data_IF_991733929482
#
_entry.id   IF_991733929482
#
_cell.length_a   1.000
_cell.length_b   1.000
_cell.length_c   1.000
_cell.angle_alpha   90.00
_cell.angle_beta   90.00
_cell.angle_gamma   90.00
#
_symmetry.space_group_name_H-M   'P 1'
#
loop_
_entity.id
_entity.type
_entity.pdbx_description
1 polymer ?
#
# COMPACT_ATOMS: atom_id res chain seq x y z
N UNK A 1 25.03 6.08 31.14
CA UNK A 1 24.70 5.11 30.07
C UNK A 1 23.90 4.63 28.63
N UNK A 2 25.03 5.00 27.60
CA UNK A 2 24.56 5.36 26.31
C UNK A 2 23.37 4.56 25.76
N UNK A 3 22.00 4.96 25.32
CA UNK A 3 21.06 3.92 25.00
C UNK A 3 21.58 3.98 23.55
N UNK A 4 21.40 2.20 23.40
CA UNK A 4 21.77 1.65 22.42
C UNK A 4 20.29 2.18 20.65
N UNK A 5 20.84 2.47 20.37
CA UNK A 5 19.96 2.66 19.16
C UNK A 5 19.03 1.60 19.27
N UNK A 6 17.90 1.92 19.00
CA UNK A 6 16.17 0.68 18.50
C UNK A 6 17.20 0.05 17.41
N UNK A 7 16.56 -1.10 17.26
CA UNK A 7 16.43 -1.96 16.01
C UNK A 7 15.41 -1.84 15.03
N UNK A 8 15.67 -0.92 14.17
CA UNK A 8 14.44 -0.18 13.16
C UNK A 8 14.30 -1.13 12.12
N UNK A 9 13.26 -1.75 12.14
CA UNK A 9 12.88 -2.64 10.84
C UNK A 9 11.85 -2.34 9.46
N UNK A 10 12.15 -2.31 8.11
CA UNK A 10 11.61 -1.63 7.50
C UNK A 10 10.85 -3.35 6.57
N UNK A 11 9.15 -3.08 6.50
CA UNK A 11 8.71 -4.22 6.28
C UNK A 11 8.03 -3.81 4.64
N UNK A 12 8.00 -3.99 3.44
CA UNK A 12 7.62 -3.35 2.52
C UNK A 12 6.15 -3.87 2.53
N UNK A 13 5.39 -3.57 1.03
CA UNK A 13 4.20 -4.38 0.81
C UNK A 13 4.08 -5.16 -0.17
N UNK A 14 3.23 -5.81 -0.95
CA UNK A 14 3.02 -6.97 -1.97
C UNK A 14 3.73 -6.30 -2.90
N UNK A 15 5.00 -7.19 -3.65
CA UNK A 15 5.57 -6.98 -4.78
C UNK A 15 6.88 -5.77 -4.26
N UNK A 16 7.40 -5.79 -2.78
CA UNK A 16 7.87 -4.68 -2.44
C UNK A 16 9.45 -5.67 -2.11
N UNK A 17 9.44 -6.98 -2.75
CA UNK A 17 10.56 -7.40 -2.25
C UNK A 17 11.47 -7.73 -3.62
N UNK A 18 12.34 -8.47 -3.81
CA UNK A 18 13.07 -9.16 -4.96
C UNK A 18 13.38 -10.34 -4.52
N UNK A 19 13.31 -11.23 -5.15
CA UNK A 19 12.82 -12.70 -5.49
C UNK A 19 13.69 -13.56 -6.17
N UNK A 20 14.83 -14.32 -6.09
CA UNK A 20 15.68 -15.19 -6.73
C UNK A 20 15.27 -16.66 -6.18
N UNK A 21 15.63 -17.86 -7.69
CA UNK A 21 15.23 -19.01 -7.12
C UNK A 21 16.51 -19.79 -6.49
N UNK A 22 16.23 -20.95 -6.36
CA UNK A 22 17.07 -21.83 -5.75
C UNK A 22 18.83 -21.76 -6.40
N UNK A 23 18.94 -21.55 -7.41
CA UNK A 23 20.43 -21.04 -8.46
C UNK A 23 20.72 -19.72 -8.09
N UNK A 24 19.91 -18.82 -7.18
CA UNK A 24 20.07 -17.18 -6.84
C UNK A 24 20.13 -16.54 -7.98
N UNK A 25 19.45 -16.75 -9.28
CA UNK A 25 19.14 -16.03 -10.19
C UNK A 25 17.64 -15.40 -9.73
N UNK A 26 17.48 -14.21 -10.34
CA UNK A 26 16.67 -12.98 -9.77
C UNK A 26 15.62 -13.64 -10.37
N UNK A 27 14.01 -13.88 -10.15
CA UNK A 27 13.14 -14.00 -10.72
C UNK A 27 12.05 -12.83 -10.60
N UNK A 28 12.41 -12.15 -9.53
CA UNK A 28 11.22 -11.39 -9.86
C UNK A 28 12.04 -9.98 -9.03
N UNK A 29 12.69 -9.13 -9.91
CA UNK A 29 13.33 -7.63 -9.61
C UNK A 29 13.18 -6.74 -10.69
N UNK A 30 13.67 -5.10 -10.37
CA UNK A 30 13.50 -4.58 -11.08
C UNK A 30 14.13 -3.30 -11.16
N UNK A 31 14.80 -3.76 -12.49
CA UNK A 31 15.69 -2.49 -13.29
C UNK A 31 14.56 -2.31 -14.46
N UNK A 32 14.58 -1.18 -15.43
CA UNK A 32 14.03 -0.87 -16.26
C UNK A 32 13.88 -1.66 -17.50
N UNK A 33 14.55 -2.50 -17.91
CA UNK A 33 14.57 -3.68 -18.82
C UNK A 33 14.40 -5.37 -18.29
N UNK A 34 14.03 -5.44 -17.07
CA UNK A 34 13.75 -6.53 -16.64
C UNK A 34 12.23 -6.65 -16.09
N UNK A 35 11.57 -5.21 -15.72
CA UNK A 35 10.29 -5.26 -15.84
C UNK A 35 9.58 -5.59 -17.05
N UNK A 36 9.63 -5.19 -18.38
CA UNK A 36 9.00 -5.62 -19.26
C UNK A 36 9.58 -7.27 -19.06
N UNK A 37 10.56 -7.46 -19.23
CA UNK A 37 10.78 -9.62 -18.99
C UNK A 37 9.79 -9.81 -18.15
N UNK A 38 9.65 -9.90 -17.24
CA UNK A 38 8.94 -10.47 -15.88
C UNK A 38 7.41 -10.65 -16.12
N UNK A 39 7.17 -9.64 -17.06
CA UNK A 39 5.70 -9.48 -17.34
C UNK A 39 5.13 -10.77 -18.39
N UNK A 40 6.36 -10.69 -19.59
CA UNK A 40 6.58 -11.79 -20.09
C UNK A 40 6.63 -13.55 -19.78
N UNK A 41 6.72 -13.10 -18.50
CA UNK A 41 6.98 -14.86 -17.92
C UNK A 41 6.96 -15.03 -16.72
N UNK A 42 5.65 -14.44 -16.30
CA UNK A 42 5.28 -14.57 -14.84
C UNK A 42 4.79 -16.23 -14.54
N UNK A 43 5.50 -17.30 -15.55
CA UNK A 43 5.26 -18.38 -14.56
C UNK A 43 5.84 -19.01 -13.68
N UNK A 44 6.90 -17.81 -13.99
CA UNK A 44 8.28 -17.98 -12.77
C UNK A 44 7.76 -17.52 -11.43
N UNK A 45 6.73 -17.27 -10.99
CA UNK A 45 6.12 -16.15 -9.77
C UNK A 45 5.24 -17.28 -9.64
N UNK A 46 4.97 -18.73 -10.11
CA UNK A 46 3.67 -19.58 -9.76
C UNK A 46 4.42 -19.73 -8.23
N UNK A 47 3.09 -20.39 -7.33
CA UNK A 47 3.34 -20.30 -5.86
C UNK A 47 4.74 -21.49 -5.70
N UNK A 48 4.04 -22.71 -6.86
CA UNK A 48 4.86 -23.90 -6.50
C UNK A 48 6.17 -23.78 -6.45
N UNK A 49 7.00 -22.46 -7.87
CA UNK A 49 8.55 -22.34 -7.78
C UNK A 49 8.96 -22.03 -6.09
N UNK A 50 9.99 -22.61 -6.00
CA UNK A 50 10.84 -21.81 -4.47
C UNK A 50 11.70 -20.86 -4.53
N UNK A 51 11.07 -19.64 -3.94
CA UNK A 51 11.82 -18.62 -4.11
C UNK A 51 12.13 -17.75 -3.08
N UNK A 52 13.11 -17.24 -3.03
CA UNK A 52 13.89 -16.68 -1.86
C UNK A 52 13.80 -15.11 -2.01
N UNK A 53 13.21 -14.66 -0.82
CA UNK A 53 13.53 -12.83 -0.99
C UNK A 53 15.10 -12.56 -0.51
N UNK A 54 15.25 -11.72 -1.41
CA UNK A 54 16.77 -11.16 -1.18
C UNK A 54 17.23 -9.92 -0.49
N UNK A 55 16.26 -8.64 -1.49
CA UNK A 55 16.06 -7.40 -1.23
C UNK A 55 15.22 -6.80 -1.07
N UNK A 56 15.06 -5.33 -0.54
CA UNK A 56 13.84 -4.61 -0.99
C UNK A 56 13.80 -3.97 -2.32
N UNK A 57 13.01 -3.72 -3.52
CA UNK A 57 12.90 -3.26 -4.18
C UNK A 57 13.27 -1.49 -4.13
N UNK A 58 14.73 -1.69 -4.80
CA UNK A 58 15.50 -0.39 -5.06
C UNK A 58 14.65 0.95 -6.55
N UNK A 59 14.09 0.05 -6.86
CA UNK A 59 13.39 0.93 -8.13
C UNK A 59 11.91 0.77 -8.47
N UNK A 60 11.02 1.29 -9.00
CA UNK A 60 9.72 0.93 -9.04
C UNK A 60 9.16 -0.32 -9.81
N UNK A 61 8.31 -0.83 -8.98
CA UNK A 61 7.59 -1.88 -9.90
C UNK A 61 6.11 -1.42 -10.20
N UNK A 62 5.29 -2.53 -11.03
CA UNK A 62 3.91 -2.31 -11.65
C UNK A 62 3.65 -3.51 -10.88
N UNK A 63 2.91 -3.51 -9.55
CA UNK A 63 1.88 -4.78 -9.35
C UNK A 63 0.31 -4.32 -8.89
N UNK A 64 -0.37 -5.11 -9.50
CA UNK A 64 -1.94 -5.01 -8.97
C UNK A 64 -2.38 -3.49 -9.53
N UNK A 65 -1.56 -3.29 -11.16
CA UNK A 65 -2.12 -2.37 -12.04
C UNK A 65 -1.43 -0.91 -11.32
N UNK A 66 -0.45 -1.15 -10.52
CA UNK A 66 0.18 0.41 -9.93
C UNK A 66 1.18 0.15 -9.20
N UNK A 67 2.12 1.34 -9.56
CA UNK A 67 2.87 1.87 -9.22
C UNK A 67 3.34 1.58 -7.84
N UNK A 68 4.81 0.42 -7.61
CA UNK A 68 5.17 1.06 -6.56
C UNK A 68 6.83 1.06 -6.57
N UNK A 69 6.46 2.47 -5.12
CA UNK A 69 7.88 3.21 -5.73
C UNK A 69 8.88 2.03 -5.01
N UNK A 70 10.23 2.19 -5.24
CA UNK A 70 11.17 1.59 -4.29
C UNK A 70 11.84 1.73 -2.90
N UNK A 71 12.26 1.04 -1.80
CA UNK A 71 12.18 1.57 -0.52
C UNK A 71 14.11 1.89 -0.64
N UNK A 72 14.45 2.13 -1.53
CA UNK A 72 15.54 2.21 -1.28
C UNK A 72 16.17 3.79 -0.86
N UNK A 73 15.41 4.62 -1.62
CA UNK A 73 15.06 6.10 -1.17
C UNK A 73 14.91 6.09 0.53
N UNK A 74 13.84 5.65 0.94
CA UNK A 74 13.66 5.17 2.48
C UNK A 74 14.67 4.70 3.54
N UNK A 75 15.28 3.89 3.10
CA UNK A 75 16.73 2.98 3.04
C UNK A 75 17.76 4.30 3.71
N UNK A 76 17.73 5.14 2.63
CA UNK A 76 18.90 6.21 2.47
C UNK A 76 18.78 7.15 3.02
N UNK A 77 17.41 7.88 3.63
CA UNK A 77 17.15 8.87 4.25
C UNK A 77 17.22 8.13 5.52
N UNK A 78 16.56 7.15 6.12
CA UNK A 78 16.87 6.42 7.59
C UNK A 78 18.15 6.32 7.70
N UNK A 79 19.07 6.08 7.11
CA UNK A 79 20.52 5.69 6.93
C UNK A 79 21.28 6.69 7.55
N UNK A 80 20.65 8.25 6.37
CA UNK A 80 21.36 9.34 7.04
C UNK A 80 21.14 9.86 8.13
N UNK A 81 19.86 9.89 7.86
CA UNK A 81 18.96 10.54 9.43
C UNK A 81 19.43 10.24 10.58
N UNK A 82 19.52 8.98 11.10
CA UNK A 82 20.34 8.04 12.14
C UNK A 82 21.55 8.38 12.09
N UNK A 83 22.51 8.64 10.95
CA UNK A 83 23.84 8.84 10.87
C UNK A 83 24.45 7.53 11.28
N UNK A 84 23.71 6.36 10.53
CA UNK A 84 24.33 5.05 10.45
C UNK A 84 25.36 4.51 9.70
N UNK A 85 26.53 3.99 9.79
CA UNK A 85 27.40 3.50 8.71
C UNK A 85 26.82 2.18 8.07
N UNK A 86 27.08 1.65 7.00
CA UNK A 86 26.67 0.26 6.15
C UNK A 86 27.08 -1.13 7.62
N UNK A 87 28.03 -0.77 8.40
CA UNK A 87 28.10 -1.74 9.40
C UNK A 87 26.50 -1.93 9.87
N UNK A 88 25.89 -0.91 10.72
CA UNK A 88 24.66 -0.77 11.22
C UNK A 88 23.26 -0.70 10.18
N UNK A 89 23.63 -1.13 8.83
CA UNK A 89 22.32 -1.53 7.94
C UNK A 89 22.20 -3.11 7.84
N UNK A 90 21.44 -3.41 7.82
CA UNK A 90 21.48 -5.29 7.34
C UNK A 90 19.98 -5.75 6.28
N UNK A 91 20.10 -6.52 5.79
CA UNK A 91 19.00 -7.06 5.15
C UNK A 91 18.74 -8.38 5.72
N UNK A 92 17.17 -8.79 6.13
CA UNK A 92 16.94 -9.86 6.51
C UNK A 92 17.58 -10.95 5.69
N UNK A 93 17.57 -12.22 5.78
CA UNK A 93 18.22 -13.43 5.21
C UNK A 93 18.36 -14.74 6.10
N UNK A 94 19.20 -15.66 5.26
CA UNK A 94 19.14 -16.93 6.10
C UNK A 94 20.51 -16.94 6.90
N UNK A 95 21.53 -16.54 6.42
CA UNK A 95 22.30 -15.53 6.75
C UNK A 95 22.67 -14.50 8.25
N UNK A 96 23.53 -14.69 9.12
CA UNK A 96 23.04 -13.65 10.52
C UNK A 96 23.87 -12.10 9.91
N UNK A 97 24.28 -11.84 9.13
CA UNK A 97 24.74 -10.74 8.56
C UNK A 97 24.40 -9.53 9.24
N UNK A 98 25.79 -8.89 9.81
CA UNK A 98 25.37 -7.26 11.09
C UNK A 98 24.51 -7.87 12.26
N UNK A 99 24.55 -8.59 12.89
CA UNK A 99 23.59 -8.82 13.98
C UNK A 99 23.38 -7.79 14.65
N UNK A 100 24.05 -6.89 15.19
CA UNK A 100 23.83 -6.02 15.36
C UNK A 100 23.33 -4.58 14.69
N UNK A 101 22.91 -4.56 13.43
CA UNK A 101 22.57 -3.89 12.89
C UNK A 101 21.30 -3.03 13.31
N UNK A 102 21.44 -1.59 13.56
CA UNK A 102 20.33 -0.73 13.88
C UNK A 102 18.85 -0.25 12.62
N UNK A 103 19.36 -0.89 11.80
CA UNK A 103 18.11 -0.29 10.76
C UNK A 103 18.41 -1.89 9.62
N UNK A 104 17.60 -2.14 10.00
CA UNK A 104 16.78 -3.62 8.97
C UNK A 104 16.06 -3.76 7.68
N UNK A 105 16.49 -4.25 6.67
CA UNK A 105 15.63 -4.36 5.58
C UNK A 105 15.19 -5.45 5.58
N UNK A 106 13.46 -5.80 5.59
CA UNK A 106 12.72 -7.02 5.83
C UNK A 106 12.25 -7.83 4.24
N UNK A 107 12.63 -8.03 3.71
CA UNK A 107 12.49 -8.71 2.47
C UNK A 107 11.80 -9.86 2.69
N UNK A 108 10.56 -10.55 2.25
CA UNK A 108 10.06 -11.66 2.19
C UNK A 108 9.07 -11.82 0.88
N UNK A 109 8.95 -13.26 0.89
CA UNK A 109 8.05 -13.81 -0.24
C UNK A 109 6.88 -13.45 -0.24
N UNK A 110 6.14 -12.08 -0.72
CA UNK A 110 5.01 -11.13 -1.01
C UNK A 110 4.00 -12.58 -1.55
N UNK A 111 4.29 -13.23 -2.16
CA UNK A 111 3.00 -14.25 -2.47
C UNK A 111 2.75 -15.26 -1.25
N UNK A 112 3.13 -15.37 -0.41
CA UNK A 112 2.63 -16.05 0.98
C UNK A 112 1.22 -15.53 1.75
N UNK A 113 0.49 -16.03 2.54
CA UNK A 113 0.04 -15.79 3.21
C UNK A 113 0.89 -14.76 4.61
N UNK A 114 -0.26 -13.67 4.68
CA UNK A 114 0.22 -12.15 5.59
C UNK A 114 1.05 -13.47 6.92
N UNK A 115 -0.08 -13.94 7.30
CA UNK A 115 0.58 -14.78 8.55
C UNK A 115 2.13 -15.86 8.60
N UNK A 116 2.20 -16.30 7.68
CA UNK A 116 3.74 -17.59 7.45
C UNK A 116 4.96 -16.09 7.28
N UNK A 117 4.45 -15.00 6.40
CA UNK A 117 5.48 -13.79 6.78
C UNK A 117 5.73 -13.11 8.24
N UNK A 118 4.56 -13.65 8.94
CA UNK A 118 4.45 -13.44 10.53
C UNK A 118 5.73 -14.11 10.51
N UNK A 119 5.35 -14.94 10.74
CA UNK A 119 6.44 -16.32 11.73
C UNK A 119 7.91 -15.99 10.87
N UNK A 120 8.43 -15.60 9.89
CA UNK A 120 9.40 -15.03 9.26
C UNK A 120 10.34 -14.03 10.21
N UNK A 121 9.31 -12.65 10.32
CA UNK A 121 9.29 -11.66 11.00
C UNK A 121 9.62 -11.64 12.58
N UNK A 122 8.86 -13.01 13.11
CA UNK A 122 8.95 -13.52 14.71
C UNK A 122 10.84 -14.09 14.35
N UNK A 123 11.02 -14.84 14.17
CA UNK A 123 12.39 -15.61 13.93
C UNK A 123 13.42 -14.40 13.54
N UNK A 124 13.41 -13.65 12.58
CA UNK A 124 14.17 -12.54 12.64
C UNK A 124 14.46 -11.48 13.66
N UNK A 125 13.26 -11.41 14.15
CA UNK A 125 13.32 -10.21 15.65
C UNK A 125 14.15 -10.96 16.46
N UNK A 126 13.39 -12.03 16.83
CA UNK A 126 14.23 -12.64 18.15
C UNK A 126 15.49 -13.25 17.76
N UNK A 127 16.40 -13.08 16.54
CA UNK A 127 17.47 -13.20 16.38
C UNK A 127 18.63 -11.98 16.58
N UNK A 128 18.04 -11.02 16.32
CA UNK A 128 18.03 -9.40 15.94
C UNK A 128 18.17 -8.27 17.57
N UNK A 129 16.59 -8.11 17.56
CA UNK A 129 16.41 -7.18 19.20
C UNK A 129 17.33 -7.65 20.50
N UNK A 130 17.82 -8.98 20.52
CA UNK A 130 18.77 -9.40 21.83
C UNK A 130 18.34 -7.94 22.86
N UNK A 131 17.18 -8.13 23.13
CA UNK A 131 16.70 -6.78 24.75
C UNK A 131 16.61 -5.12 23.85
N UNK A 132 16.73 -4.94 22.71
CA UNK A 132 17.09 -3.55 22.28
C UNK A 132 15.03 -3.37 21.84
N UNK A 133 15.21 -2.26 22.35
CA UNK A 133 13.76 -2.25 21.47
C UNK A 133 14.07 -1.69 20.01
N UNK A 134 12.06 -2.11 19.72
CA UNK A 134 12.35 -2.24 18.24
C UNK A 134 10.89 -1.43 17.64
N UNK A 135 11.19 -0.83 16.81
CA UNK A 135 10.45 0.02 15.57
C UNK A 135 10.42 -0.49 14.56
N UNK A 136 9.10 -0.85 14.47
CA UNK A 136 8.59 -1.61 12.99
C UNK A 136 7.90 -0.61 11.76
N UNK A 137 8.86 -0.38 10.60
CA UNK A 137 8.20 0.74 9.78
C UNK A 137 7.43 0.15 8.71
N UNK A 138 6.11 -0.47 8.40
CA UNK A 138 5.59 -0.79 7.69
C UNK A 138 4.82 -0.34 6.57
N UNK A 139 4.44 -0.76 5.30
CA UNK A 139 3.97 -0.44 4.48
C UNK A 139 3.16 -0.99 3.31
N UNK A 140 1.95 -1.03 3.39
CA UNK A 140 0.75 -1.52 2.89
C UNK A 140 0.42 -2.88 3.36
N UNK A 141 0.64 -3.64 2.58
CA UNK A 141 0.31 -5.51 3.35
C UNK A 141 1.32 -5.81 4.33
N UNK A 142 2.75 -4.93 4.41
CA UNK A 142 4.05 -5.38 5.29
C UNK A 142 3.12 -4.74 6.85
N UNK A 143 2.26 -4.11 6.65
CA UNK A 143 1.55 -3.55 8.34
C UNK A 143 0.70 -4.48 8.95
N UNK A 144 -0.17 -5.18 7.94
CA UNK A 144 -0.43 -6.76 7.78
C UNK A 144 0.52 -7.85 8.76
N UNK A 145 1.43 -7.78 8.03
CA UNK A 145 2.33 -8.54 9.14
C UNK A 145 2.84 -8.15 10.05
N UNK A 146 3.06 -6.73 10.42
CA UNK A 146 3.62 -6.37 11.68
C UNK A 146 2.47 -6.28 12.70
N UNK A 147 0.93 -6.08 12.39
CA UNK A 147 0.11 -6.35 12.90
C UNK A 147 -0.30 -7.69 13.33
N UNK A 148 -0.06 -8.42 12.63
CA UNK A 148 -0.53 -10.33 12.49
C UNK A 148 0.78 -10.78 13.68
N UNK A 149 2.34 -9.83 13.15
CA UNK A 149 3.24 -10.36 14.32
C UNK A 149 3.08 -9.80 15.72
N UNK A 150 2.30 -8.79 15.50
CA UNK A 150 2.18 -8.17 17.18
C UNK A 150 1.43 -9.14 17.87
N UNK A 151 0.29 -9.38 17.60
CA UNK A 151 -0.70 -10.27 18.19
C UNK A 151 -1.25 -11.09 18.37
N UNK A 152 0.15 -12.20 17.97
CA UNK A 152 0.58 -13.73 18.07
C UNK A 152 1.51 -14.01 18.63
N UNK A 153 2.49 -13.20 17.96
CA UNK A 153 4.01 -13.87 18.06
C UNK A 153 5.01 -12.81 18.91
N UNK A 154 4.51 -11.57 18.84
CA UNK A 154 5.44 -10.62 19.66
C UNK A 154 5.41 -10.67 20.88
N UNK A 155 5.39 -11.49 21.85
CA UNK A 155 5.50 -11.72 23.12
C UNK A 155 6.99 -11.22 23.71
N UNK A 156 7.44 -10.78 24.26
CA UNK A 156 9.06 -10.98 25.05
C UNK A 156 9.41 -10.08 24.50
N UNK A 157 9.44 -9.49 23.48
CA UNK A 157 9.79 -8.15 22.57
C UNK A 157 9.50 -6.95 23.05
N UNK A 158 10.68 -6.22 23.22
CA UNK A 158 10.05 -4.73 23.68
C UNK A 158 9.71 -3.91 22.48
N UNK A 159 8.82 -3.50 22.08
CA UNK A 159 8.25 -3.03 20.98
C UNK A 159 7.80 -1.22 21.59
N UNK A 160 8.70 -0.19 20.67
CA UNK A 160 8.46 0.63 20.92
C UNK A 160 7.10 1.58 20.23
N UNK A 161 6.93 1.37 18.72
CA UNK A 161 6.14 1.51 18.15
C UNK A 161 6.38 1.01 17.20
N UNK A 162 5.36 1.14 15.83
CA UNK A 162 4.62 -0.09 15.01
C UNK A 162 3.75 1.00 13.84
N UNK A 163 4.64 1.77 13.00
CA UNK A 163 4.46 2.74 11.89
C UNK A 163 3.84 1.83 11.08
N UNK A 164 2.77 2.36 10.34
CA UNK A 164 2.09 1.99 9.43
C UNK A 164 1.88 2.75 8.16
N UNK A 165 1.84 2.37 7.09
CA UNK A 165 1.55 3.25 5.74
C UNK A 165 0.85 3.13 4.93
N UNK A 166 -0.44 3.51 5.23
CA UNK A 166 -1.47 3.13 4.20
C UNK A 166 -2.04 1.53 4.05
N UNK A 167 -1.87 1.13 5.29
CA UNK A 167 -2.20 -0.78 5.43
C UNK A 167 -3.52 -0.55 5.63
N UNK A 168 -4.01 -2.02 4.48
CA UNK A 168 -5.42 -2.33 4.31
C UNK A 168 -5.91 -3.17 5.43
N UNK A 169 -6.23 -2.91 6.66
CA UNK A 169 -6.36 -3.53 8.11
C UNK A 169 -8.04 -3.95 7.66
N UNK A 170 -8.61 -3.61 6.72
CA UNK A 170 -10.14 -4.31 6.79
C UNK A 170 -10.26 -4.84 4.70
N UNK A 171 -8.87 -4.73 4.63
CA UNK A 171 -8.82 -5.08 2.59
C UNK A 171 -9.36 -3.90 2.08
N UNK A 172 -8.88 -4.34 0.38
CA UNK A 172 -9.32 -3.41 -0.35
C UNK A 172 -10.22 -3.91 -1.34
N UNK A 173 -11.28 -3.01 -1.73
CA UNK A 173 -11.65 -3.27 -3.10
C UNK A 173 -10.79 -3.35 -4.63
N UNK A 174 -9.97 -3.02 -4.66
CA UNK A 174 -8.96 -3.39 -5.79
C UNK A 174 -8.39 -4.33 -5.77
N UNK A 175 -8.37 -4.79 -4.60
CA UNK A 175 -7.73 -6.68 -4.40
C UNK A 175 -8.98 -7.96 -4.89
N UNK A 176 -9.68 -7.42 -4.68
CA UNK A 176 -11.17 -7.93 -5.01
C UNK A 176 -11.47 -8.04 -6.84
N UNK A 177 -11.30 -6.48 -7.69
CA UNK A 177 -11.35 -6.33 -8.51
C UNK A 177 -10.18 -7.18 -9.69
N UNK A 178 -8.93 -6.72 -9.01
CA UNK A 178 -7.70 -7.81 -9.61
C UNK A 178 -8.16 -9.40 -9.38
N UNK A 179 -9.04 -9.86 -8.59
CA UNK A 179 -8.82 -11.67 -8.77
C UNK A 179 -9.90 -11.62 -9.67
N UNK A 180 -11.25 -10.65 -9.49
CA UNK A 180 -12.32 -11.59 -10.05
C UNK A 180 -12.31 -10.69 -11.92
N UNK A 181 -11.97 -9.55 -11.88
CA UNK A 181 -12.03 -9.07 -13.80
C UNK A 181 -10.29 -9.17 -13.84
N UNK A 182 -9.18 -9.28 -13.52
CA UNK A 182 -8.29 -9.14 -13.74
C UNK A 182 -7.60 -7.98 -14.11
N UNK A 183 -6.25 -8.64 -14.08
CA UNK A 183 -4.79 -7.02 -14.33
C UNK A 183 -5.25 -6.79 -15.97
N UNK A 184 -5.56 -5.78 -15.78
CA UNK A 184 -5.49 -4.85 -17.23
C UNK A 184 -4.37 -3.89 -16.98
N UNK A 185 -3.83 -3.20 -18.11
CA UNK A 185 -3.04 -1.93 -18.21
C UNK A 185 -3.15 -1.53 -19.93
N UNK A 186 -3.86 -0.80 -19.60
CA UNK A 186 -4.00 0.44 -20.92
C UNK A 186 -5.66 0.39 -21.66
N UNK A 187 -6.49 -0.58 -20.65
CA UNK A 187 -7.66 -1.69 -21.33
C UNK A 187 -7.22 -3.36 -21.64
N UNK A 188 -5.73 -3.91 -21.97
CA UNK A 188 -5.39 -5.24 -22.39
C UNK A 188 -5.61 -5.79 -20.71
N UNK A 189 -6.11 -6.93 -21.37
CA UNK A 189 -6.05 -7.85 -20.48
C UNK A 189 -4.52 -8.25 -19.97
N UNK A 190 -4.06 -8.35 -18.31
CA UNK A 190 -2.51 -9.36 -18.71
C UNK A 190 -2.86 -10.74 -18.24
N UNK A 191 -3.75 -11.47 -19.02
CA UNK A 191 -4.57 -12.89 -18.24
C UNK A 191 -2.88 -14.18 -17.86
N UNK A 192 -1.92 -14.03 -18.33
CA UNK A 192 -1.12 -15.12 -17.82
C UNK A 192 -0.66 -14.33 -16.54
N UNK A 193 -0.66 -13.01 -15.91
CA UNK A 193 -0.42 -12.71 -14.88
C UNK A 193 -1.17 -12.86 -13.62
N UNK A 194 -2.33 -12.51 -14.55
CA UNK A 194 -3.68 -12.46 -13.33
C UNK A 194 -3.94 -14.05 -12.97
N UNK A 195 -3.67 -15.14 -14.19
CA UNK A 195 -3.41 -16.73 -13.51
C UNK A 195 -2.66 -17.18 -12.50
N UNK A 196 -1.39 -16.41 -12.37
CA UNK A 196 -0.78 -16.57 -11.49
C UNK A 196 -0.93 -15.48 -9.90
N UNK A 197 -1.43 -14.74 -9.94
CA UNK A 197 -1.85 -13.75 -8.72
C UNK A 197 -3.02 -14.60 -7.90
N UNK A 198 -3.81 -15.28 -8.66
CA UNK A 198 -5.08 -15.61 -8.26
C UNK A 198 -4.80 -16.87 -7.51
N UNK A 199 -3.46 -17.43 -7.59
CA UNK A 199 -2.57 -18.55 -6.58
C UNK A 199 -2.03 -17.93 -5.05
N UNK A 200 -1.53 -16.98 -5.18
CA UNK A 200 -0.95 -16.22 -3.74
C UNK A 200 -1.92 -16.03 -2.68
N UNK A 201 -1.62 -16.92 -1.48
CA UNK A 201 -2.19 -16.65 -0.25
C UNK A 201 -2.54 -15.16 0.21
N UNK A 202 -1.41 -14.71 0.16
CA UNK A 202 -1.04 -13.03 0.30
C UNK A 202 -2.71 -12.23 -0.45
N UNK A 203 -2.66 -12.09 -1.92
CA UNK A 203 -3.95 -11.43 -2.14
C UNK A 203 -5.12 -11.75 -1.92
N UNK A 204 -5.43 -13.02 -1.02
CA UNK A 204 -6.81 -13.00 -0.56
C UNK A 204 -6.71 -12.30 0.98
N UNK A 205 -5.78 -12.47 1.53
CA UNK A 205 -5.39 -11.62 2.59
C UNK A 205 -5.65 -10.29 2.50
N UNK A 206 -5.75 -9.65 1.24
CA UNK A 206 -5.80 -8.08 1.10
C UNK A 206 -7.67 -8.05 0.87
N UNK A 207 -8.27 -9.24 0.61
CA UNK A 207 -9.83 -8.95 0.41
C UNK A 207 -10.27 -8.68 1.15
N UNK A 208 -11.72 -7.03 0.76
CA UNK A 208 -12.15 -6.75 1.65
C UNK A 208 -13.04 -7.67 2.75
N UNK A 209 -12.78 -7.42 4.64
CA UNK A 209 -13.58 -8.06 5.18
C UNK A 209 -14.62 -7.18 5.90
N UNK A 210 -15.28 -5.79 5.29
CA UNK A 210 -16.11 -5.48 5.32
C UNK A 210 -17.65 -6.28 3.92
N UNK A 211 -18.80 -5.50 3.95
CA UNK A 211 -19.77 -5.55 3.58
C UNK A 211 -19.40 -4.95 1.99
N UNK A 212 -19.09 -5.39 0.89
CA UNK A 212 -18.19 -5.00 0.28
C UNK A 212 -18.80 -4.47 -1.37
N UNK A 213 -19.83 -5.45 -1.04
CA UNK A 213 -20.74 -6.32 -2.37
C UNK A 213 -21.72 -6.00 -2.49
N UNK A 214 -22.43 -4.56 -3.85
CA UNK A 214 -24.28 -4.54 -3.39
C UNK A 214 -24.72 -5.61 -5.01
N UNK A 215 -25.91 -5.73 -5.02
CA UNK A 215 -26.55 -6.70 -5.85
C UNK A 215 -26.06 -7.89 -5.96
N UNK A 216 -24.94 -8.33 -5.26
CA UNK A 216 -24.97 -10.36 -5.25
C UNK A 216 -25.98 -10.88 -4.10
N UNK A 217 -26.63 -11.88 -4.87
CA UNK A 217 -27.84 -12.44 -3.92
C UNK A 217 -27.36 -13.54 -2.95
N UNK A 218 -25.88 -14.07 -2.95
CA UNK A 218 -25.65 -14.63 -2.29
C UNK A 218 -24.90 -14.59 -0.64
N UNK A 219 -25.03 -12.55 -1.38
CA UNK A 219 -24.47 -11.70 -0.08
C UNK A 219 -23.00 -10.97 0.08
N UNK A 220 -23.29 -10.02 0.89
CA UNK A 220 -22.07 -8.71 0.44
C UNK A 220 -20.53 -8.63 0.96
N UNK A 221 -19.95 -10.42 0.63
CA UNK A 221 -18.98 -10.10 1.33
C UNK A 221 -18.16 -11.31 -0.48
N UNK A 222 -16.85 -11.23 -0.39
CA UNK A 222 -16.10 -11.72 -1.15
C UNK A 222 -16.31 -12.98 -1.16
N UNK A 223 -16.57 -13.87 -0.24
CA UNK A 223 -16.24 -15.46 -0.56
C UNK A 223 -17.91 -15.70 -0.66
N UNK A 224 -18.54 -14.97 -0.66
CA UNK A 224 -20.25 -15.13 -1.30
C UNK A 224 -20.16 -14.55 -2.94
N UNK A 225 -19.33 -14.59 -3.29
CA UNK A 225 -19.55 -14.51 -4.94
C UNK A 225 -19.64 -15.47 -5.81
N UNK A 226 -21.05 -15.95 -6.82
CA UNK A 226 -21.23 -16.77 -7.19
C UNK A 226 -20.01 -17.81 -8.13
N UNK A 227 -20.38 -18.80 -8.20
CA UNK A 227 -19.37 -19.87 -8.79
C UNK A 227 -18.87 -19.40 -10.28
N UNK A 228 -19.91 -18.65 -10.86
CA UNK A 228 -19.43 -18.09 -12.26
C UNK A 228 -18.57 -16.96 -12.32
N UNK A 229 -18.20 -16.36 -11.57
CA UNK A 229 -17.88 -15.12 -11.48
C UNK A 229 -16.14 -15.31 -10.96
N UNK A 230 -16.38 -16.98 -10.20
CA UNK A 230 -14.71 -17.31 -9.70
C UNK A 230 -14.49 -18.79 -10.18
N UNK A 231 -15.24 -18.91 -11.08
CA UNK A 231 -14.65 -20.07 -12.26
C UNK A 231 -13.11 -20.26 -12.64
N UNK A 232 -12.87 -19.50 -12.58
CA UNK A 232 -10.78 -19.74 -12.80
C UNK A 232 -10.17 -19.33 -11.71
N UNK A 233 -10.37 -19.53 -10.53
CA UNK A 233 -10.11 -19.46 -9.26
C UNK A 233 -10.65 -20.61 -8.60
N UNK A 234 -10.15 -22.12 -8.89
CA UNK A 234 -10.48 -23.61 -8.03
C UNK A 234 -10.88 -22.98 -6.26
N UNK A 235 -12.03 -23.55 -5.82
CA UNK A 235 -11.49 -22.81 -4.30
C UNK A 235 -11.83 -21.71 -3.76
N UNK A 236 -12.09 -20.55 -4.48
CA UNK A 236 -11.97 -19.37 -4.16
C UNK A 236 -12.81 -19.44 -2.54
N UNK A 237 -14.13 -19.49 -2.35
CA UNK A 237 -15.28 -18.84 -1.77
C UNK A 237 -14.30 -19.91 -0.43
N UNK A 238 -13.68 -21.21 -0.52
CA UNK A 238 -13.06 -21.60 0.47
C UNK A 238 -11.78 -20.79 1.39
N UNK A 239 -11.10 -20.07 0.13
CA UNK A 239 -9.87 -19.42 0.29
C UNK A 239 -10.07 -17.81 1.34
N UNK A 240 -11.26 -17.06 -0.19
CA UNK A 240 -11.65 -15.92 0.38
C UNK A 240 -12.32 -16.22 2.33
N UNK A 241 -13.16 -17.14 2.13
CA UNK A 241 -13.67 -17.43 3.50
C UNK A 241 -12.59 -17.59 4.65
N UNK A 242 -11.56 -18.10 4.35
CA UNK A 242 -10.76 -18.69 5.01
C UNK A 242 -9.65 -17.27 5.83
N UNK A 243 -9.34 -16.46 4.57
CA UNK A 243 -8.99 -15.16 5.10
C UNK A 243 -9.62 -14.13 5.48
N UNK A 244 -11.06 -14.20 5.15
CA UNK A 244 -11.53 -13.39 6.44
C UNK A 244 -12.08 -14.02 7.65
N UNK A 245 -12.07 -14.73 7.62
CA UNK A 245 -12.38 -15.75 9.51
C UNK A 245 -10.40 -15.34 10.18
N UNK A 246 -9.72 -15.61 9.28
CA UNK A 246 -8.11 -14.81 10.08
C UNK A 246 -7.99 -13.26 10.14
N UNK A 247 -8.73 -12.80 9.34
CA UNK A 247 -8.41 -11.19 9.62
C UNK A 247 -9.56 -10.60 10.98
N UNK A 248 -10.63 -12.03 10.80
CA UNK A 248 -11.88 -11.48 11.96
C UNK A 248 -10.64 -11.44 13.22
N UNK A 249 -9.78 -12.52 13.10
CA UNK A 249 -8.96 -13.12 14.28
C UNK A 249 -8.24 -11.68 15.10
N UNK A 250 -7.47 -11.67 13.93
CA UNK A 250 -6.38 -10.72 13.80
C UNK A 250 -7.46 -9.38 14.60
N UNK A 251 -8.07 -8.91 13.90
CA UNK A 251 -8.87 -7.59 14.64
C UNK A 251 -8.89 -7.91 16.06
N UNK A 252 -9.99 -8.79 16.32
CA UNK A 252 -10.40 -9.69 17.92
C UNK A 252 -8.52 -9.67 18.84
N UNK A 253 -8.11 -9.98 18.23
CA UNK A 253 -6.74 -10.17 18.93
C UNK A 253 -5.88 -8.98 19.36
N UNK A 254 -6.34 -7.51 18.10
CA UNK A 254 -5.88 -6.29 18.59
C UNK A 254 -6.24 -5.56 19.28
N UNK A 255 -7.73 -5.34 19.66
CA UNK A 255 -8.67 -4.97 20.23
C UNK A 255 -8.12 -5.70 21.96
N UNK A 256 -8.55 -6.47 21.60
CA UNK A 256 -7.87 -7.27 22.81
C UNK A 256 -6.85 -6.99 23.50
N UNK A 257 -5.54 -7.00 22.82
CA UNK A 257 -4.73 -6.96 23.32
C UNK A 257 -4.25 -4.79 23.58
N UNK A 258 -4.80 -4.33 22.49
CA UNK A 258 -4.53 -2.71 23.19
C UNK A 258 -5.35 -2.05 24.18
N UNK A 259 -6.59 -2.80 24.26
CA UNK A 259 -7.60 -2.67 25.55
C UNK A 259 -6.52 -2.65 27.02
N UNK A 260 -5.51 -3.38 27.18
CA UNK A 260 -4.33 -3.71 27.86
C UNK A 260 -3.62 -2.69 28.61
N UNK A 261 -3.66 -1.79 27.51
CA UNK A 261 -2.45 -0.50 27.27
C UNK A 261 -1.74 0.04 27.40
N UNK A 262 -1.32 -0.92 26.30
CA UNK A 262 -0.36 -1.35 25.34
C UNK A 262 -0.64 -0.93 23.44
N UNK A 263 -1.02 0.51 23.30
CA UNK A 263 -0.80 0.48 21.96
C UNK A 263 0.19 1.11 21.22
N UNK A 264 1.27 0.42 20.73
CA UNK A 264 2.37 0.96 19.63
C UNK A 264 1.99 1.26 18.40
N UNK A 265 0.99 1.27 17.99
CA UNK A 265 0.35 1.60 16.74
C UNK A 265 0.23 3.17 16.33
N UNK A 266 1.33 3.60 15.35
CA UNK A 266 0.82 4.98 15.12
C UNK A 266 0.77 4.51 12.96
N UNK A 267 -0.59 4.68 12.40
CA UNK A 267 -1.12 4.79 11.91
C UNK A 267 -0.76 6.17 10.44
N UNK A 268 -0.18 5.74 9.24
CA UNK A 268 -0.41 7.00 8.67
C UNK A 268 -1.33 6.57 7.37
N UNK A 269 -2.41 7.32 7.30
CA UNK A 269 -3.28 7.06 5.98
C UNK A 269 -3.44 8.60 5.04
N UNK A 270 -3.67 8.05 3.95
CA UNK A 270 -3.84 8.90 2.75
C UNK A 270 -5.59 9.52 2.43
N UNK A 271 -6.02 10.77 1.94
CA UNK A 271 -6.84 11.15 1.11
C UNK A 271 -6.78 12.01 0.02
N UNK A 272 -7.80 12.02 -0.42
CA UNK A 272 -7.58 13.16 -1.79
C UNK A 272 -7.51 12.23 -3.17
N UNK A 273 -7.24 11.04 -2.58
CA UNK A 273 -7.65 10.47 -4.48
C UNK A 273 -8.37 9.26 -4.44
N UNK A 274 -9.02 9.47 -5.35
CA UNK A 274 -10.22 8.26 -6.24
C UNK A 274 -10.19 6.76 -5.48
N UNK A 275 -10.73 6.20 -4.91
CA UNK A 275 -9.99 5.25 -4.50
C UNK A 275 -11.30 4.04 -4.63
N UNK A 276 -11.51 2.99 -4.85
CA UNK A 276 -12.52 1.95 -5.00
C UNK A 276 -12.54 1.32 -3.72
N UNK A 277 -13.82 1.52 -3.13
CA UNK A 277 -14.51 1.51 -1.82
C UNK A 277 -15.06 -0.12 -2.01
N UNK A 278 -16.10 -0.02 -2.56
CA UNK A 278 -17.17 -0.89 -2.94
C UNK A 278 -17.28 -2.08 -3.89
N UNK A 279 -18.04 -2.91 -4.33
CA UNK A 279 -18.14 -3.04 -5.79
C UNK A 279 -20.05 -3.23 -5.84
N UNK A 280 -20.42 -3.50 -7.09
CA UNK A 280 -21.48 -3.54 -7.46
C UNK A 280 -21.63 -4.96 -8.17
N UNK A 281 -22.38 -6.21 -8.26
CA UNK A 281 -22.68 -7.82 -9.28
C UNK A 281 -23.97 -6.78 -10.50
N UNK A 282 -23.66 -6.60 -11.03
CA UNK A 282 -24.53 -6.24 -12.21
C UNK A 282 -24.65 -7.07 -13.50
N UNK A 283 -25.74 -7.75 -14.27
CA UNK A 283 -25.43 -8.71 -14.95
C UNK A 283 -24.30 -9.71 -15.48
N UNK A 284 -23.99 -10.46 -13.93
CA UNK A 284 -23.32 -11.60 -13.92
C UNK A 284 -21.19 -10.88 -13.60
N UNK A 285 -21.55 -9.43 -13.73
CA UNK A 285 -19.90 -8.53 -13.75
C UNK A 285 -19.85 -7.73 -11.95
N UNK A 286 -18.81 -7.75 -12.03
CA UNK A 286 -18.02 -7.18 -10.88
C UNK A 286 -17.78 -5.68 -11.84
N UNK A 287 -18.30 -4.70 -11.16
CA UNK A 287 -18.24 -3.60 -10.76
C UNK A 287 -17.80 -2.45 -9.68
N UNK A 288 -16.28 -2.16 -9.75
CA UNK A 288 -15.74 -1.63 -8.80
C UNK A 288 -16.04 -0.14 -8.80
N UNK A 289 -16.40 0.36 -7.60
CA UNK A 289 -16.82 2.06 -7.54
C UNK A 289 -16.00 2.34 -7.09
N UNK A 290 -15.47 3.80 -6.80
CA UNK A 290 -14.66 5.14 -5.78
C UNK A 290 -15.64 5.65 -4.68
N UNK A 291 -16.68 4.75 -4.49
CA UNK A 291 -17.37 5.24 -3.50
C UNK A 291 -17.41 3.91 -2.28
N UNK A 292 -17.71 4.64 -0.91
CA UNK A 292 -17.19 3.88 0.32
C UNK A 292 -18.60 3.09 0.46
N UNK A 293 -19.09 1.80 0.87
CA UNK A 293 -20.02 1.14 1.03
C UNK A 293 -20.94 1.91 2.01
N UNK A 294 -22.41 1.53 1.76
CA UNK A 294 -23.63 2.67 2.26
C UNK A 294 -23.69 2.68 3.46
N UNK A 295 -23.03 1.07 4.24
CA UNK A 295 -23.27 1.65 6.07
C UNK A 295 -21.78 1.95 6.36
N UNK A 296 -20.70 2.72 5.83
CA UNK A 296 -19.89 3.16 6.20
C UNK A 296 -19.75 4.50 6.16
N UNK A 297 -21.60 5.18 6.42
CA UNK A 297 -21.51 6.63 6.13
C UNK A 297 -21.13 7.45 6.99
N UNK A 298 -20.51 8.23 7.04
CA UNK A 298 -19.47 9.39 7.97
C UNK A 298 -18.04 9.33 7.71
N UNK A 299 -17.17 8.41 6.86
CA UNK A 299 -16.00 8.00 6.48
C UNK A 299 -16.19 8.87 5.07
N UNK A 300 -14.59 9.34 5.14
CA UNK A 300 -14.54 9.90 4.23
C UNK A 300 -14.36 9.09 2.69
N UNK A 301 -15.03 9.44 1.53
CA UNK A 301 -15.43 8.63 0.08
C UNK A 301 -14.04 9.04 -0.86
N UNK A 302 -12.79 8.70 -0.22
CA UNK A 302 -11.47 9.10 -0.91
C UNK A 302 -10.86 7.28 0.34
N UNK A 303 -9.29 7.91 -0.59
CA UNK A 303 -8.06 7.15 -0.13
C UNK A 303 -6.78 7.14 -0.32
N UNK A 304 -6.01 6.42 -0.62
CA UNK A 304 -4.40 6.94 -1.31
C UNK A 304 -4.54 6.16 -2.90
N UNK A 305 -5.49 5.85 -3.27
CA UNK A 305 -6.20 5.32 -5.15
C UNK A 305 -5.60 3.57 -4.70
N UNK A 306 -5.59 3.24 -4.05
CA UNK A 306 -5.88 1.94 -3.57
C UNK A 306 -6.33 1.41 -1.98
N UNK A 307 -6.26 2.01 -1.21
CA UNK A 307 -6.54 1.79 -0.04
C UNK A 307 -7.70 2.84 0.67
N UNK A 308 -8.73 2.63 0.69
CA UNK A 308 -9.50 3.36 1.06
C UNK A 308 -9.65 4.10 3.05
N UNK A 309 -9.88 5.57 2.88
CA UNK A 309 -9.08 6.06 4.66
C UNK A 309 -9.58 4.97 5.62
N UNK A 310 -11.07 4.40 5.61
CA UNK A 310 -11.65 3.56 6.35
C UNK A 310 -11.23 2.19 6.78
N UNK A 311 -10.52 1.50 5.74
CA UNK A 311 -9.47 0.62 5.69
C UNK A 311 -8.28 0.53 6.25
N UNK A 312 -7.46 1.79 6.18
CA UNK A 312 -6.02 2.19 6.74
C UNK A 312 -5.86 2.22 8.49
N UNK A 313 -7.30 2.97 9.04
CA UNK A 313 -7.78 3.08 10.32
C UNK A 313 -8.37 2.04 10.91
N UNK A 314 -7.48 0.76 11.72
CA UNK A 314 -7.96 0.07 12.49
C UNK A 314 -8.87 0.35 13.86
N UNK A 315 -9.92 -0.65 13.66
CA UNK A 315 -11.21 -0.54 14.85
C UNK A 315 -10.27 0.13 16.06
N UNK A 316 -9.63 -0.38 16.57
CA UNK A 316 -8.86 0.02 17.81
C UNK A 316 -8.65 1.40 18.18
N UNK A 317 -8.32 2.22 16.78
CA UNK A 317 -8.03 3.79 16.45
C UNK A 317 -9.03 4.44 16.06
N UNK A 318 -9.90 3.72 15.76
CA UNK A 318 -11.26 5.21 15.28
C UNK A 318 -11.41 6.08 16.00
N UNK A 319 -11.61 5.89 17.28
CA UNK A 319 -11.77 7.26 18.31
C UNK A 319 -10.53 7.41 19.03
N UNK A 320 -8.99 7.52 18.30
CA UNK A 320 -7.89 7.39 19.02
C UNK A 320 -7.16 8.69 18.27
N UNK A 321 -7.57 9.66 17.87
CA UNK A 321 -6.94 10.28 17.10
C UNK A 321 -5.41 10.69 17.33
N UNK A 322 -4.76 10.45 18.25
CA UNK A 322 -3.22 10.78 18.85
C UNK A 322 -2.19 9.52 18.27
N UNK A 323 -3.02 8.02 17.36
CA UNK A 323 -2.17 6.94 16.57
C UNK A 323 -2.35 7.17 15.42
N UNK A 324 -3.40 8.29 14.59
CA UNK A 324 -3.31 8.25 12.90
C UNK A 324 -2.68 10.02 12.75
N UNK A 325 -2.33 9.30 11.61
CA UNK A 325 -1.29 10.58 10.88
C UNK A 325 -1.98 10.85 8.89
N UNK A 326 -2.54 11.78 8.62
CA UNK A 326 -2.93 12.45 7.75
C UNK A 326 -2.42 12.84 7.23
N UNK A 327 -1.63 12.34 5.64
CA UNK A 327 -1.16 12.30 4.32
C UNK A 327 -2.11 12.40 3.22
N UNK A 328 -1.76 13.03 2.26
CA UNK A 328 -2.02 13.52 0.88
C UNK A 328 -1.45 12.80 -0.41
N UNK A 329 -0.87 12.15 -0.02
CA UNK A 329 0.16 11.20 -1.20
C UNK A 329 -0.35 9.81 -1.88
N UNK A 330 -0.40 9.24 -2.94
CA UNK A 330 -0.74 7.99 -3.30
C UNK A 330 -0.23 6.79 -2.45
N UNK A 331 -0.60 5.90 -2.74
CA UNK A 331 -0.71 4.95 -1.65
C UNK A 331 1.04 4.37 -1.97
N UNK A 332 2.37 3.96 -3.00
CA UNK A 332 3.04 4.23 -3.14
C UNK A 332 4.02 5.06 -2.56
N UNK A 333 3.72 6.40 -2.59
CA UNK A 333 4.53 7.40 -2.42
C UNK A 333 4.58 7.91 -1.05
N UNK A 334 3.73 7.05 0.04
CA UNK A 334 4.02 7.20 1.18
C UNK A 334 4.99 7.10 2.13
N UNK A 335 5.91 5.96 1.72
CA UNK A 335 7.55 5.81 2.45
C UNK A 335 8.01 7.04 1.66
N UNK A 336 7.50 8.06 1.16
CA UNK A 336 8.99 9.34 0.81
C UNK A 336 8.34 10.16 1.45
N UNK A 337 7.13 10.25 2.20
CA UNK A 337 6.70 11.74 3.09
C UNK A 337 7.44 11.97 4.16
N UNK A 338 7.28 13.43 4.02
CA UNK A 338 8.68 13.92 4.48
C UNK A 338 8.17 14.00 6.05
N UNK A 339 6.91 14.53 5.95
CA UNK A 339 5.97 14.30 8.24
C UNK A 339 6.66 13.26 8.43
N UNK A 340 6.94 11.72 7.88
CA UNK A 340 6.71 10.28 8.94
C UNK A 340 8.52 10.32 8.69
N UNK A 341 9.60 10.90 7.35
CA UNK A 341 10.82 10.67 8.03
C UNK A 341 11.20 11.61 8.96
N UNK A 342 10.78 12.78 9.09
CA UNK A 342 10.66 13.55 10.36
C UNK A 342 10.25 12.99 11.77
N UNK A 343 9.39 11.94 11.92
CA UNK A 343 8.56 11.60 13.18
C UNK A 343 10.04 10.58 13.09
N UNK A 344 10.42 9.93 12.49
CA UNK A 344 11.33 8.80 12.36
C UNK A 344 12.88 9.45 12.62
N UNK A 345 13.39 10.51 12.73
CA UNK A 345 14.67 11.45 13.25
C UNK A 345 14.05 11.71 14.79
N UNK A 346 13.07 11.81 15.41
CA UNK A 346 13.18 11.59 16.82
C UNK A 346 13.15 10.34 17.59
N UNK A 347 13.47 9.69 16.68
CA UNK A 347 14.17 8.43 17.77
C UNK A 347 15.90 8.37 17.79
N UNK A 348 16.09 9.72 16.73
CA UNK A 348 18.08 9.67 17.21
C UNK A 348 17.68 10.53 18.21
N UNK A 349 17.27 11.37 18.68
CA UNK A 349 17.74 12.41 19.32
C UNK A 349 17.91 12.23 20.98
N UNK A 350 17.54 10.81 21.29
CA UNK A 350 17.50 10.47 22.16
C UNK A 350 16.28 10.79 23.13
N UNK A 351 15.20 10.81 22.32
CA UNK A 351 14.11 11.35 22.95
C UNK A 351 13.19 10.37 22.18
N UNK A 352 12.62 9.45 23.10
CA UNK A 352 11.45 8.48 22.60
C UNK A 352 10.60 9.51 22.96
N UNK A 353 9.37 10.33 21.93
CA UNK A 353 8.43 10.86 22.82
C UNK A 353 7.42 10.20 23.06
N UNK A 354 7.23 10.88 24.29
CA UNK A 354 6.40 10.89 24.68
C UNK A 354 4.96 11.12 23.75
N UNK A 355 4.35 9.99 23.86
CA UNK A 355 3.29 9.73 22.67
C UNK A 355 3.29 10.77 21.60
N UNK A 356 3.66 10.68 20.22
CA UNK A 356 4.05 11.66 18.91
C UNK A 356 2.56 12.63 19.34
N UNK A 357 2.64 13.88 19.89
CA UNK A 357 1.87 14.62 19.56
C UNK A 357 0.98 14.81 18.01
N UNK A 358 -0.35 14.13 18.03
CA UNK A 358 -1.33 14.68 17.11
C UNK A 358 -1.05 15.70 17.08
N UNK A 359 -0.64 16.74 15.52
CA UNK A 359 -1.10 17.65 15.14
C UNK A 359 -1.99 17.62 14.38
N UNK A 360 -3.17 16.65 14.52
CA UNK A 360 -4.08 17.25 13.46
C UNK A 360 -4.74 18.70 13.62
N UNK A 361 -3.77 19.58 13.19
CA UNK A 361 -4.39 20.96 12.75
C UNK A 361 -5.53 20.86 12.40
N UNK A 362 -6.52 21.30 12.54
CA UNK A 362 -7.65 21.71 11.50
C UNK A 362 -7.00 21.66 10.48
N UNK A 363 -7.19 20.53 9.72
CA UNK A 363 -6.73 20.49 8.05
C UNK A 363 -7.64 21.34 7.29
N UNK A 364 -7.39 21.71 5.97
CA UNK A 364 -7.71 22.47 5.26
C UNK A 364 -9.65 21.86 5.11
N UNK A 365 -10.59 22.46 5.25
CA UNK A 365 -12.10 22.47 4.64
C UNK A 365 -12.37 21.81 3.28
N UNK A 366 -11.16 22.00 2.21
CA UNK A 366 -11.17 21.32 0.97
C UNK A 366 -10.00 20.85 0.52
N UNK A 367 -10.19 19.59 0.28
CA UNK A 367 -9.40 18.49 -0.46
C UNK A 367 -9.06 18.59 -2.03
N UNK A 368 -7.99 18.12 -2.85
CA UNK A 368 -8.05 17.52 -3.78
C UNK A 368 -8.29 16.28 -4.25
N UNK A 369 -8.96 15.83 -5.07
CA UNK A 369 -9.11 14.28 -5.46
C UNK A 369 -8.86 13.89 -6.69
N UNK A 370 -7.96 13.49 -7.44
CA UNK A 370 -7.59 13.19 -8.78
C UNK A 370 -7.81 11.57 -9.16
N UNK A 371 -8.21 11.23 -10.44
CA UNK A 371 -8.60 10.09 -10.96
C UNK A 371 -7.92 9.99 -12.14
N UNK A 372 -6.77 9.47 -12.18
CA UNK A 372 -5.51 9.23 -12.88
C UNK A 372 -4.97 7.70 -12.92
N UNK A 373 -5.06 7.08 -13.84
CA UNK A 373 -4.08 5.63 -13.51
C UNK A 373 -2.88 5.69 -13.61
N UNK A 374 -2.10 5.04 -12.58
CA UNK A 374 -0.63 5.22 -12.25
C UNK A 374 0.21 4.61 -13.34
N UNK A 375 -0.48 3.59 -14.27
CA UNK A 375 0.56 3.75 -15.16
C UNK A 375 -0.54 4.08 -16.81
N UNK A 376 0.28 4.60 -17.30
CA UNK A 376 -0.41 4.88 -18.09
C UNK A 376 0.42 4.56 -19.86
N UNK A 377 -0.22 4.03 -21.06
CA UNK A 377 0.47 4.15 -22.01
C UNK A 377 1.23 4.64 -22.66
N UNK A 378 2.50 4.79 -23.09
CA UNK A 378 3.12 5.82 -23.72
C UNK A 378 2.37 6.91 -25.35
N UNK A 379 3.21 8.10 -25.59
CA UNK A 379 2.48 8.50 -26.56
C UNK A 379 1.00 8.73 -26.69
N UNK A 380 0.40 8.29 -26.02
CA UNK A 380 -1.26 8.60 -26.13
C UNK A 380 -1.54 9.83 -24.71
N UNK A 381 -2.20 10.89 -25.36
CA UNK A 381 -2.96 11.53 -24.44
C UNK A 381 -4.17 10.84 -23.62
N UNK A 382 -3.55 11.29 -22.31
CA UNK A 382 -4.54 10.85 -20.92
C UNK A 382 -5.64 11.89 -20.47
N UNK A 383 -6.96 11.47 -20.34
CA UNK A 383 -7.59 12.15 -18.93
C UNK A 383 -7.96 11.84 -18.04
N UNK A 384 -7.39 13.37 -17.13
CA UNK A 384 -7.07 13.31 -15.86
C UNK A 384 -8.31 14.21 -15.17
N UNK A 385 -9.48 13.14 -14.57
CA UNK A 385 -10.61 14.11 -13.76
C UNK A 385 -9.93 14.68 -12.12
N UNK A 386 -10.24 15.95 -11.67
CA UNK A 386 -9.55 16.71 -10.74
C UNK A 386 -10.93 16.70 -10.02
N UNK A 387 -11.22 16.66 -9.09
CA UNK A 387 -12.54 17.59 -8.12
C UNK A 387 -11.77 18.25 -6.51
N UNK A 388 -12.19 19.04 -6.50
CA UNK A 388 -12.34 19.45 -5.20
C UNK A 388 -13.43 19.11 -4.32
N UNK A 389 -13.02 18.25 -2.20
CA UNK A 389 -14.31 18.17 -1.70
C UNK A 389 -13.76 18.14 -0.58
N UNK A 390 -14.64 18.47 0.54
CA UNK A 390 -15.17 18.67 1.65
C UNK A 390 -14.72 17.20 2.21
N UNK A 391 -14.20 17.14 3.64
CA UNK A 391 -14.06 16.27 4.75
C UNK A 391 -15.18 14.92 4.42
N UNK A 392 -16.32 15.18 3.73
CA UNK A 392 -17.28 13.98 3.70
C UNK A 392 -17.22 13.49 2.13
N UNK A 393 -16.09 14.50 1.06
CA UNK A 393 -16.05 13.83 -0.46
C UNK A 393 -17.07 14.37 -0.72
N UNK A 394 -17.87 15.45 -0.43
CA UNK A 394 -18.29 16.43 -0.98
C UNK A 394 -18.47 17.64 -1.95
N UNK A 395 -18.04 17.41 -3.63
CA UNK A 395 -17.70 18.48 -4.40
C UNK A 395 -17.69 19.74 -3.77
N UNK A 396 -16.81 20.62 -3.89
CA UNK A 396 -16.86 21.88 -3.28
C UNK A 396 -16.30 23.00 -4.69
N UNK A 397 -17.24 23.96 -5.08
CA UNK A 397 -16.71 25.11 -5.49
C UNK A 397 -15.48 25.42 -5.72
N UNK A 398 -14.50 24.87 -6.82
CA UNK A 398 -13.32 25.90 -6.56
C UNK A 398 -12.92 26.88 -8.12
N UNK A 399 -12.08 27.73 -7.61
CA UNK A 399 -12.20 29.17 -8.67
C UNK A 399 -11.36 28.51 -9.89
N UNK A 400 -10.42 27.33 -9.78
CA UNK A 400 -9.34 26.88 -10.89
C UNK A 400 -8.53 26.09 -10.43
N UNK A 401 -8.44 25.01 -10.93
CA UNK A 401 -7.50 23.54 -11.12
C UNK A 401 -6.43 23.85 -12.11
N UNK A 402 -5.01 23.63 -11.98
CA UNK A 402 -4.09 23.66 -12.86
C UNK A 402 -2.37 22.36 -12.24
N UNK A 403 -1.98 22.97 -12.92
CA UNK A 403 -0.73 22.06 -12.52
C UNK A 403 -0.11 22.04 -13.61
N UNK A 404 1.14 21.02 -13.60
CA UNK A 404 2.48 20.62 -14.28
C UNK A 404 3.21 18.87 -14.75
N UNK A 405 3.19 18.40 -15.79
CA UNK A 405 3.36 17.27 -15.61
C UNK A 405 4.82 17.19 -16.87
N UNK A 406 5.88 16.11 -16.76
CA UNK A 406 7.14 16.71 -17.53
C UNK A 406 7.44 17.60 -17.45
N UNK A 407 7.24 19.02 -16.39
CA UNK A 407 7.21 20.09 -16.80
C UNK A 407 6.60 21.04 -17.94
N UNK A 408 5.73 20.44 -18.53
CA UNK A 408 4.77 21.11 -19.12
C UNK A 408 3.58 21.70 -18.06
N UNK A 409 3.00 23.34 -18.40
CA UNK A 409 1.54 23.40 -17.88
C UNK A 409 0.63 22.89 -17.72
N UNK A 410 -0.24 22.65 -17.76
CA UNK A 410 -1.89 22.66 -18.19
C UNK A 410 -2.61 23.26 -17.28
N UNK A 411 -3.84 23.19 -17.80
CA UNK A 411 -5.38 24.15 -17.44
C UNK A 411 -6.28 23.27 -17.66
N UNK A 412 -7.08 23.06 -16.08
CA UNK A 412 -8.13 22.29 -16.49
C UNK A 412 -9.42 23.16 -16.99
N UNK A 413 -10.12 22.18 -17.64
CA UNK A 413 -11.62 22.60 -18.27
C UNK A 413 -12.61 22.09 -17.03
N UNK A 414 -13.63 22.92 -16.25
CA UNK A 414 -14.72 22.28 -16.07
C UNK A 414 -15.68 21.93 -16.61
N UNK A 415 -16.02 20.86 -16.11
CA UNK A 415 -16.94 19.35 -16.32
C UNK A 415 -17.89 19.45 -15.28
N UNK A 416 -19.00 20.17 -14.93
CA UNK A 416 -19.83 19.76 -13.78
C UNK A 416 -19.33 20.47 -12.50
N UNK A 417 -19.17 19.74 -11.25
CA UNK A 417 -18.44 19.62 -10.20
C UNK A 417 -17.14 19.52 -10.38
N UNK A 418 -16.53 18.83 -11.38
CA UNK A 418 -15.17 18.57 -11.67
C UNK A 418 -14.55 19.47 -12.59
N UNK A 419 -13.11 18.79 -12.58
CA UNK A 419 -12.23 19.61 -13.86
C UNK A 419 -11.73 18.94 -14.31
N UNK A 420 -11.70 18.36 -16.04
CA UNK A 420 -11.43 17.60 -16.64
C UNK A 420 -9.53 18.26 -17.53
N UNK A 421 -8.71 17.30 -17.50
CA UNK A 421 -7.21 18.10 -17.66
C UNK A 421 -6.85 16.86 -18.81
N UNK A 422 -6.87 17.35 -19.88
CA UNK A 422 -5.98 16.58 -21.16
C UNK A 422 -4.57 16.43 -20.90
N UNK A 423 -4.06 15.47 -20.53
CA UNK A 423 -2.38 15.46 -20.01
C UNK A 423 -1.86 15.21 -21.78
N UNK A 424 -0.94 15.78 -22.20
CA UNK A 424 0.19 15.31 -23.60
C UNK A 424 0.44 14.51 -23.31
N UNK A 425 0.49 13.79 -24.58
CA UNK A 425 1.65 12.32 -24.66
C UNK A 425 2.88 12.48 -24.02
N UNK A 426 2.75 11.28 -23.24
CA UNK A 426 4.45 11.61 -22.52
C UNK A 426 5.11 10.61 -23.17
N UNK A 427 6.57 10.29 -22.77
CA UNK A 427 7.19 9.18 -23.13
C UNK A 427 7.51 8.24 -22.01
N UNK A 428 8.02 7.07 -22.48
CA UNK A 428 8.24 6.18 -21.74
C UNK A 428 9.34 6.64 -19.91
N UNK A 429 9.18 6.34 -19.25
CA UNK A 429 9.66 6.84 -17.77
C UNK A 429 8.23 7.14 -16.88
N UNK A 430 8.97 7.05 -15.86
CA UNK A 430 8.17 8.28 -14.25
C UNK A 430 8.31 9.90 -14.80
N UNK A 431 6.81 9.58 -14.39
CA UNK A 431 6.39 11.36 -14.69
C UNK A 431 6.31 11.94 -13.03
N UNK A 432 6.56 13.34 -13.18
CA UNK A 432 5.81 13.61 -11.89
C UNK A 432 4.81 14.61 -12.17
N UNK A 433 3.76 14.61 -12.03
CA UNK A 433 2.72 15.27 -11.56
C UNK A 433 2.10 16.26 -10.52
N UNK A 434 2.12 17.80 -10.86
CA UNK A 434 1.55 18.50 -9.92
C UNK A 434 0.31 18.93 -10.16
N UNK A 435 -0.73 18.76 -8.85
CA UNK A 435 -1.89 19.93 -9.47
C UNK A 435 -2.27 20.13 -8.10
N UNK A 436 -2.92 21.90 -8.28
CA UNK A 436 -3.34 22.34 -7.37
C UNK A 436 -4.52 23.52 -7.98
N UNK A 437 -5.22 23.27 -6.66
CA UNK A 437 -6.46 24.36 -7.06
C UNK A 437 -6.75 25.86 -6.18
N UNK A 438 -7.50 26.73 -6.53
CA UNK A 438 -7.41 28.12 -6.15
C UNK A 438 -8.46 27.33 -4.72
N UNK A 439 -7.85 28.07 -3.43
CA UNK A 439 -8.61 27.64 -2.42
C UNK A 439 -8.91 26.63 -1.31
N UNK A 440 -7.83 25.92 -2.10
CA UNK A 440 -6.99 24.50 -1.29
C UNK A 440 -5.89 25.02 -0.91
N UNK A 441 -5.27 24.39 0.13
CA UNK A 441 -3.89 25.17 0.95
C UNK A 441 -2.46 24.75 -0.41
N UNK A 442 -1.64 24.97 -0.07
CA UNK A 442 -0.27 24.82 -0.48
C UNK A 442 0.08 23.24 0.11
N UNK A 443 -0.40 22.75 1.20
CA UNK A 443 -0.08 21.48 1.95
C UNK A 443 -0.38 20.67 1.25
N UNK A 444 -1.77 21.06 0.40
CA UNK A 444 -2.54 19.65 -0.13
C UNK A 444 -2.61 20.10 -1.69
N UNK A 445 -1.33 20.36 -2.16
CA UNK A 445 -1.36 20.33 -3.39
C UNK A 445 -0.70 18.65 -3.52
N UNK A 446 -1.41 17.82 -4.46
CA UNK A 446 -1.20 16.48 -4.92
C UNK A 446 0.11 16.62 -5.79
N UNK A 447 0.46 15.84 -5.64
CA UNK A 447 2.46 15.75 -6.26
C UNK A 447 2.20 13.76 -6.39
N UNK A 448 2.08 13.33 -7.33
CA UNK A 448 2.10 11.96 -7.46
C UNK A 448 2.98 11.59 -8.72
N UNK A 449 3.66 10.35 -8.78
CA UNK A 449 4.61 9.90 -10.18
C UNK A 449 3.64 8.74 -10.90
N UNK A 450 3.44 9.17 -12.17
CA UNK A 450 3.17 8.28 -12.99
C UNK A 450 3.61 7.73 -14.17
N UNK A 451 3.58 6.40 -14.13
CA UNK A 451 4.77 5.69 -15.24
C UNK A 451 4.23 5.40 -16.52
N UNK A 452 4.70 5.95 -17.57
CA UNK A 452 4.68 5.73 -18.84
C UNK A 452 5.10 4.23 -19.56
N UNK A 453 4.52 3.65 -20.25
CA UNK A 453 4.87 2.21 -20.73
C UNK A 453 4.76 2.05 -21.73
N UNK A 454 5.57 1.14 -23.00
CA UNK A 454 5.13 1.02 -24.20
C UNK A 454 4.13 -0.42 -23.71
N UNK A 455 2.59 0.04 -24.51
CA UNK A 455 1.78 -1.05 -24.70
C UNK A 455 2.32 -1.98 -25.57
N UNK A 456 3.19 -3.26 -25.54
CA UNK A 456 3.88 -4.21 -26.27
C UNK A 456 2.54 -5.08 -26.41
N UNK A 457 1.72 -4.56 -27.50
CA UNK A 457 0.92 -5.98 -27.84
C UNK A 457 1.72 -7.16 -28.12
N UNK A 458 1.80 -8.27 -27.80
CA UNK A 458 2.72 -9.41 -28.51
C UNK A 458 1.37 -9.48 -29.08
N UNK A 459 1.35 -9.75 -30.59
CA UNK A 459 0.67 -10.38 -31.26
C UNK A 459 1.60 -11.45 -31.42
N UNK A 460 1.47 -13.02 -31.11
CA UNK A 460 1.54 -13.91 -31.54
C UNK A 460 1.48 -15.15 -30.25
#
# INVERSE_FOLDING_TARGET
MSRSLPLVVVIPGIGGSTLADDDGRMVYHMDTSSMVARIRDPQALEIGNRLHPTELIGAYSVVFKQLVTGYENLMTALTQKFGLSQAQVATAGPELVAPDASLLAFPYDFRQPVRETAVALDRELRRRAQGRRVVLVAHSMGGLVAAWWWAFLGEGIDVAEIITLGTPYRGAAKALDVLVNGIRFGGVEQSKITTVLRDWGSVFDLLPHYQAIEGNPDGPYPYQLPPGMTMAMPGFSTRARKAYDANKELHRALEEKTREGKNPFTTYYSQGHATPGRAVVEADRLITLKENPPQLTGHWNSGDGTVPVFSTIPSFLEDEIKGRRRLSKKHQDLVEEERFLEHMSEYVRDRLPAAARGDEGEGPLAYLQVDLDDVLPAGESQTMRVSVVDAGGEELAAGGVGGSVAGKKFRAERDGGSWIVQLPPLDEGVHRLRVSAAGVSKADRIIFRTRVGAVSCASE
#
